data_IF_382450830724
#
_entry.id   IF_382450830724
#
_cell.length_a   1.000
_cell.length_b   1.000
_cell.length_c   1.000
_cell.angle_alpha   90.00
_cell.angle_beta   90.00
_cell.angle_gamma   90.00
#
_symmetry.space_group_name_H-M   'P 1'
#
loop_
_entity.id
_entity.type
_entity.pdbx_description
1 polymer ?
#
# COMPACT_ATOMS: atom_id res chain seq x y z
N UNK A 1 8.75 34.96 -16.32
CA UNK A 1 9.13 34.91 -14.56
C UNK A 1 10.79 35.61 -14.37
N UNK A 2 10.64 36.05 -13.10
CA UNK A 2 12.25 36.71 -12.60
C UNK A 2 12.63 35.80 -11.85
N UNK A 3 14.33 36.01 -12.29
CA UNK A 3 15.39 34.73 -11.72
C UNK A 3 14.92 34.59 -10.31
N UNK A 4 14.17 35.44 -9.52
CA UNK A 4 13.86 34.78 -7.91
C UNK A 4 12.96 33.62 -8.01
N UNK A 5 12.13 33.39 -8.70
CA UNK A 5 11.23 32.66 -9.17
C UNK A 5 11.56 31.29 -9.72
N UNK A 6 12.82 31.42 -10.62
CA UNK A 6 13.40 30.14 -11.02
C UNK A 6 14.26 29.66 -9.75
N UNK A 7 14.85 30.22 -9.20
CA UNK A 7 15.61 29.61 -8.12
C UNK A 7 14.73 29.25 -6.54
N UNK A 8 13.55 29.76 -6.78
CA UNK A 8 12.58 29.69 -5.59
C UNK A 8 12.40 28.18 -6.23
N UNK A 9 11.63 27.86 -7.73
CA UNK A 9 11.46 26.72 -8.07
C UNK A 9 12.36 25.62 -7.88
N UNK A 10 13.73 26.10 -8.15
CA UNK A 10 14.50 24.82 -7.95
C UNK A 10 15.12 24.72 -6.63
N UNK A 11 14.62 25.26 -6.11
CA UNK A 11 14.56 25.16 -4.26
C UNK A 11 13.54 24.15 -4.50
N UNK A 12 12.10 24.16 -4.66
CA UNK A 12 11.15 23.33 -4.62
C UNK A 12 11.64 21.83 -5.32
N UNK A 13 12.31 21.87 -6.48
CA UNK A 13 12.48 20.68 -6.93
C UNK A 13 13.45 19.66 -6.28
N UNK A 14 14.03 20.61 -5.68
CA UNK A 14 15.28 19.64 -4.44
C UNK A 14 14.63 19.22 -3.06
N UNK A 15 13.33 19.91 -3.13
CA UNK A 15 13.02 19.54 -1.53
C UNK A 15 13.25 20.25 -0.37
N UNK A 16 13.78 21.71 -1.00
CA UNK A 16 14.41 22.78 0.05
C UNK A 16 13.04 23.78 0.26
N UNK A 17 11.98 23.50 0.56
CA UNK A 17 11.07 24.15 0.62
C UNK A 17 11.23 25.73 1.74
N UNK A 18 11.86 25.55 2.37
CA UNK A 18 12.37 26.32 3.51
C UNK A 18 12.95 27.41 2.50
N UNK A 19 14.14 27.28 2.17
CA UNK A 19 14.53 28.28 0.76
C UNK A 19 13.77 28.66 0.02
N UNK A 20 13.20 27.99 -0.36
CA UNK A 20 11.70 28.03 -1.73
C UNK A 20 11.08 29.20 -0.79
N UNK A 21 10.29 28.66 0.56
CA UNK A 21 9.72 30.23 0.97
C UNK A 21 10.20 31.76 1.23
N UNK A 22 11.21 31.60 1.53
CA UNK A 22 12.15 32.71 2.17
C UNK A 22 12.63 33.19 0.58
N UNK A 23 12.54 32.97 -0.56
CA UNK A 23 12.56 33.27 -1.74
C UNK A 23 11.23 33.86 -2.40
N UNK A 24 10.11 33.19 -1.93
CA UNK A 24 8.85 33.44 -2.63
C UNK A 24 8.23 34.30 -1.68
N UNK A 25 8.60 34.74 -0.49
CA UNK A 25 8.40 35.72 0.46
C UNK A 25 8.87 37.33 0.08
N UNK A 26 9.85 37.24 -1.11
CA UNK A 26 10.17 38.62 -1.81
C UNK A 26 9.13 38.62 -2.78
N UNK A 27 8.25 38.06 -3.38
CA UNK A 27 7.73 37.54 -4.76
C UNK A 27 6.04 38.08 -4.35
N UNK A 28 5.41 38.66 -5.00
CA UNK A 28 4.14 39.12 -5.33
C UNK A 28 3.28 37.97 -6.40
N UNK A 29 1.73 38.56 -6.02
CA UNK A 29 0.92 37.74 -7.36
C UNK A 29 1.26 36.16 -6.88
N UNK A 30 -0.09 36.04 -8.30
CA UNK A 30 -0.28 34.14 -8.22
C UNK A 30 1.18 33.36 -8.37
N UNK A 31 1.96 33.86 -8.95
CA UNK A 31 3.36 32.74 -8.71
C UNK A 31 4.25 33.11 -7.30
N UNK A 32 3.99 34.14 -6.82
CA UNK A 32 4.29 34.17 -5.64
C UNK A 32 3.66 32.73 -4.25
N UNK A 33 2.61 33.26 -4.67
CA UNK A 33 0.83 32.17 -4.10
C UNK A 33 1.22 30.56 -4.16
N UNK A 34 1.29 30.53 -5.75
CA UNK A 34 1.70 29.00 -6.41
C UNK A 34 3.41 28.42 -5.69
N UNK A 35 4.42 28.95 -5.01
CA UNK A 35 5.37 28.67 -4.90
C UNK A 35 5.40 28.31 -3.32
N UNK A 36 4.65 29.53 -2.72
CA UNK A 36 4.56 29.06 -1.43
C UNK A 36 3.36 28.29 -0.88
N UNK A 37 2.67 28.03 -1.66
CA UNK A 37 1.76 26.94 -1.61
C UNK A 37 2.00 24.96 -1.47
N UNK A 38 3.26 25.37 -2.36
CA UNK A 38 3.92 24.11 -3.26
C UNK A 38 4.80 23.78 -1.93
N UNK A 39 5.19 24.80 -1.35
CA UNK A 39 6.29 24.57 0.03
C UNK A 39 5.43 24.42 0.97
N UNK A 40 4.37 24.73 1.61
CA UNK A 40 3.68 24.35 2.61
C UNK A 40 2.98 22.94 2.32
N UNK A 41 2.87 22.74 1.00
CA UNK A 41 2.20 21.32 1.23
C UNK A 41 3.87 20.58 1.36
N UNK A 42 5.47 20.47 0.86
CA UNK A 42 6.32 19.71 1.11
C UNK A 42 7.08 19.61 2.64
N UNK A 43 6.13 21.00 3.80
CA UNK A 43 6.44 20.74 5.11
C UNK A 43 5.51 19.94 5.62
N UNK A 44 4.21 19.76 5.09
CA UNK A 44 3.09 19.24 5.57
C UNK A 44 2.45 19.79 5.76
N UNK A 45 1.97 21.12 5.53
CA UNK A 45 0.66 22.01 6.14
C UNK A 45 -0.10 22.28 5.40
N UNK A 46 -0.70 20.80 5.32
CA UNK A 46 -1.94 21.19 4.08
C UNK A 46 -2.93 21.96 4.06
N UNK A 47 -3.39 22.31 5.23
CA UNK A 47 -4.40 23.15 4.99
C UNK A 47 -4.17 24.42 4.96
N UNK A 48 -3.09 25.14 5.48
CA UNK A 48 -2.09 26.07 4.43
C UNK A 48 -1.83 26.24 2.92
N UNK A 49 -1.37 25.11 2.65
CA UNK A 49 -1.38 24.55 1.28
C UNK A 49 -2.09 25.05 -0.09
N UNK A 50 -3.45 24.10 0.83
CA UNK A 50 -4.87 24.67 -0.05
C UNK A 50 -5.04 25.76 -0.10
N UNK A 51 -5.17 26.23 0.87
CA UNK A 51 -5.93 27.93 0.59
C UNK A 51 -4.87 28.67 -0.01
N UNK A 52 -3.51 28.73 0.24
CA UNK A 52 -2.67 29.43 -0.35
C UNK A 52 -3.16 28.94 -2.43
N UNK A 53 -3.23 27.42 -2.35
CA UNK A 53 -3.43 27.29 -3.85
C UNK A 53 -4.64 27.80 -4.59
N UNK A 54 -5.42 28.03 -3.94
CA UNK A 54 -7.08 28.52 -4.04
C UNK A 54 -7.69 29.89 -4.23
N UNK A 55 -6.18 30.80 -3.53
CA UNK A 55 -6.47 32.21 -3.55
C UNK A 55 -4.97 32.34 -4.95
N UNK A 56 -4.14 31.38 -5.21
CA UNK A 56 -3.42 31.83 -6.09
C UNK A 56 -4.41 31.60 -7.79
N UNK A 57 -5.31 30.74 -7.83
CA UNK A 57 -6.56 30.43 -8.68
C UNK A 57 -7.01 31.70 -8.27
N UNK A 58 -7.53 32.54 -7.76
CA UNK A 58 -8.73 33.61 -8.00
C UNK A 58 -7.27 35.17 -8.32
N UNK A 59 -6.21 34.70 -8.11
CA UNK A 59 -5.05 36.07 -8.01
C UNK A 59 -4.72 36.26 -9.91
N UNK A 60 -5.37 35.95 -10.64
CA UNK A 60 -5.18 36.13 -12.55
C UNK A 60 -3.82 35.91 -12.40
N UNK A 61 -3.70 33.62 -12.02
CA UNK A 61 -2.87 32.91 -12.94
C UNK A 61 -2.81 33.22 -14.09
N UNK A 62 -1.92 33.13 -14.99
CA UNK A 62 -1.16 32.65 -16.16
C UNK A 62 -2.08 31.29 -16.58
N UNK A 63 -1.91 31.23 -17.53
CA UNK A 63 -2.64 29.57 -17.72
C UNK A 63 -1.38 28.45 -17.15
N UNK A 64 -0.61 28.44 -17.26
CA UNK A 64 0.42 27.75 -16.74
C UNK A 64 0.17 27.92 -15.11
N UNK A 65 0.61 28.57 -14.70
CA UNK A 65 0.32 28.90 -13.30
C UNK A 65 -0.67 28.16 -12.54
N UNK A 66 -2.12 28.55 -13.45
CA UNK A 66 -3.76 28.06 -12.87
C UNK A 66 -3.43 26.40 -12.91
N UNK A 67 -2.98 25.87 -14.17
CA UNK A 67 -2.69 24.31 -14.28
C UNK A 67 -1.64 23.98 -13.07
N UNK A 68 -0.76 24.20 -12.96
CA UNK A 68 0.50 23.85 -12.08
C UNK A 68 -0.03 24.34 -10.18
N UNK A 69 -1.31 24.99 -10.10
CA UNK A 69 -1.91 25.16 -9.03
C UNK A 69 -3.10 24.14 -8.71
N UNK A 70 -3.54 23.99 -9.72
CA UNK A 70 -4.95 23.32 -9.93
C UNK A 70 -4.21 21.43 -9.58
N UNK A 71 -3.01 21.15 -10.40
CA UNK A 71 -2.40 20.08 -10.41
C UNK A 71 -1.95 19.93 -8.92
N UNK A 72 -1.45 20.55 -8.20
CA UNK A 72 -1.18 20.92 -6.49
C UNK A 72 -2.38 20.56 -5.81
N UNK A 73 -3.46 21.13 -5.85
CA UNK A 73 -4.73 21.00 -5.74
C UNK A 73 -5.35 19.46 -5.50
N UNK A 74 -4.98 18.54 -6.55
CA UNK A 74 -5.25 17.34 -7.08
C UNK A 74 -4.58 16.41 -6.28
N UNK A 75 -3.25 16.14 -6.05
CA UNK A 75 -2.49 15.80 -4.74
C UNK A 75 -2.67 15.97 -3.27
N UNK A 76 -2.90 17.32 -3.03
CA UNK A 76 -3.57 17.35 -1.56
C UNK A 76 -5.07 16.43 -1.24
N UNK A 77 -5.93 16.65 -2.49
CA UNK A 77 -7.43 16.20 -2.83
C UNK A 77 -7.02 14.75 -2.28
N UNK A 78 -6.14 14.05 -3.13
CA UNK A 78 -5.98 12.77 -3.39
C UNK A 78 -6.10 12.23 -1.42
N UNK A 79 -5.07 12.84 -0.63
CA UNK A 79 -5.27 12.44 0.86
C UNK A 79 -6.38 12.69 1.70
N UNK A 80 -7.27 13.58 1.20
CA UNK A 80 -8.55 13.82 1.60
C UNK A 80 -10.19 13.56 1.02
N UNK A 81 -10.49 13.45 0.18
CA UNK A 81 -11.26 13.57 -0.75
C UNK A 81 -11.65 12.16 -1.34
N UNK A 82 -12.55 11.96 -2.27
CA UNK A 82 -12.67 10.35 -3.01
C UNK A 82 -12.16 10.40 -3.78
N UNK A 83 -11.10 9.41 -4.04
CA UNK A 83 -10.06 8.26 -4.72
C UNK A 83 -10.48 8.98 -6.32
N UNK A 84 -11.71 8.40 -6.51
CA UNK A 84 -12.51 8.09 -7.70
C UNK A 84 -12.03 9.45 -8.82
N UNK A 85 -12.75 10.84 -8.05
CA UNK A 85 -12.72 12.49 -7.92
C UNK A 85 -11.73 12.78 -8.64
N UNK A 86 -10.49 12.17 -7.92
CA UNK A 86 -9.28 12.72 -7.34
C UNK A 86 -8.32 11.97 -8.86
N UNK A 87 -8.98 10.96 -9.27
CA UNK A 87 -8.71 10.39 -10.66
C UNK A 87 -8.84 11.17 -11.61
N UNK A 88 -10.26 11.74 -11.78
CA UNK A 88 -10.53 12.48 -13.05
C UNK A 88 -9.77 13.68 -12.75
N UNK A 89 -9.79 14.61 -11.47
CA UNK A 89 -9.09 15.88 -12.19
C UNK A 89 -7.65 15.78 -11.83
N UNK A 90 -6.38 14.60 -11.84
CA UNK A 90 -5.40 14.31 -11.98
C UNK A 90 -5.59 14.02 -13.54
N UNK A 91 -6.27 13.03 -14.43
CA UNK A 91 -6.19 13.35 -15.73
C UNK A 91 -6.43 14.37 -16.35
N UNK A 92 -7.05 15.51 -16.00
CA UNK A 92 -7.57 16.39 -16.41
C UNK A 92 -6.13 17.28 -16.80
N UNK A 93 -5.73 17.53 -15.30
CA UNK A 93 -4.40 17.88 -15.20
C UNK A 93 -3.16 17.32 -16.14
N UNK A 94 -2.80 15.67 -16.40
CA UNK A 94 -2.11 15.56 -17.17
C UNK A 94 -2.51 16.37 -18.36
N UNK A 95 -3.78 16.13 -18.76
CA UNK A 95 -3.67 16.75 -20.70
C UNK A 95 -3.68 18.44 -20.60
N UNK A 96 -3.99 19.06 -19.44
CA UNK A 96 -3.88 20.54 -19.16
C UNK A 96 -2.48 20.74 -19.56
N UNK A 97 -1.61 20.26 -18.27
CA UNK A 97 0.04 20.35 -18.63
C UNK A 97 0.49 19.65 -19.66
N UNK A 98 -0.14 18.67 -20.36
CA UNK A 98 0.84 18.34 -21.75
C UNK A 98 0.75 19.66 -22.85
N UNK A 99 -0.78 20.07 -23.04
CA UNK A 99 -1.08 20.68 -23.82
C UNK A 99 -0.72 22.26 -23.78
N UNK A 100 0.10 22.72 -22.27
CA UNK A 100 0.54 23.87 -22.00
C UNK A 100 2.16 23.33 -22.51
N UNK A 101 2.49 22.69 -23.10
CA UNK A 101 3.79 22.28 -22.73
C UNK A 101 4.94 21.89 -21.54
N UNK A 102 4.15 21.55 -20.71
CA UNK A 102 4.93 21.34 -19.35
C UNK A 102 4.94 20.09 -19.08
N UNK A 103 5.30 19.31 -19.98
CA UNK A 103 5.77 18.14 -20.10
C UNK A 103 6.17 17.35 -18.63
N UNK A 104 7.30 18.42 -17.69
CA UNK A 104 7.51 17.67 -16.64
C UNK A 104 6.87 17.61 -15.49
N UNK A 105 5.60 18.27 -15.15
CA UNK A 105 4.58 18.32 -14.59
C UNK A 105 3.37 17.58 -14.97
N UNK A 106 3.43 17.57 -15.92
CA UNK A 106 2.46 15.94 -16.86
C UNK A 106 3.17 14.70 -16.15
N UNK A 107 4.38 14.67 -16.40
CA UNK A 107 4.55 13.23 -15.84
C UNK A 107 4.84 12.83 -14.69
N UNK A 108 4.55 13.80 -13.53
CA UNK A 108 4.75 14.07 -12.35
C UNK A 108 3.32 13.54 -12.09
N UNK A 109 2.27 14.28 -12.71
CA UNK A 109 0.95 13.85 -12.74
C UNK A 109 0.23 12.98 -13.29
N UNK A 110 0.91 12.02 -13.54
CA UNK A 110 0.90 10.61 -14.27
C UNK A 110 1.43 9.45 -12.86
N UNK A 111 2.43 9.96 -11.95
CA UNK A 111 2.63 9.12 -11.26
C UNK A 111 1.67 9.59 -10.22
N UNK A 112 0.93 10.74 -9.80
CA UNK A 112 0.17 10.83 -9.02
C UNK A 112 -1.15 10.20 -9.44
N UNK A 113 -1.96 10.22 -10.81
CA UNK A 113 -2.15 9.05 -11.26
C UNK A 113 -2.00 7.47 -10.95
N UNK A 114 -1.15 7.44 -11.37
CA UNK A 114 -0.51 5.65 -11.01
C UNK A 114 -0.89 5.46 -8.93
N UNK A 115 -0.60 6.33 -7.87
CA UNK A 115 -1.34 6.37 -6.80
C UNK A 115 -2.40 6.70 -6.43
N UNK A 116 -3.01 6.80 -7.14
CA UNK A 116 -4.40 7.13 -7.20
C UNK A 116 -5.46 5.22 -7.49
N UNK A 117 -4.73 5.22 -8.60
CA UNK A 117 -5.31 3.60 -9.20
C UNK A 117 -4.42 2.72 -8.15
N UNK A 118 -3.43 2.89 -7.29
CA UNK A 118 -3.59 2.35 -6.23
C UNK A 118 -3.80 2.01 -4.62
N UNK A 119 -4.86 2.92 -4.53
CA UNK A 119 -5.40 3.48 -3.76
C UNK A 119 -6.87 2.63 -4.26
N UNK A 120 -7.38 2.61 -5.47
CA UNK A 120 -8.37 2.13 -5.95
C UNK A 120 -8.37 0.45 -6.37
N UNK A 121 -7.08 -0.14 -5.56
CA UNK A 121 -6.77 -1.71 -5.68
C UNK A 121 -7.02 -1.77 -7.55
N UNK A 122 -6.40 -0.84 -8.41
CA UNK A 122 -6.00 -1.26 -9.68
C UNK A 122 -4.63 -0.81 -9.75
N UNK A 123 -3.79 -2.33 -9.49
CA UNK A 123 -2.50 -2.30 -9.51
C UNK A 123 -1.81 -2.38 -11.09
N UNK A 124 -2.47 -2.91 -11.88
CA UNK A 124 -1.95 -2.65 -12.86
C UNK A 124 -2.06 -1.72 -14.17
N UNK A 125 -3.36 -0.90 -13.72
CA UNK A 125 -3.21 0.36 -14.72
C UNK A 125 -2.20 1.12 -13.81
N UNK A 126 -2.40 1.06 -12.57
CA UNK A 126 -0.86 1.96 -11.86
C UNK A 126 0.39 1.65 -12.20
N UNK A 127 0.91 0.28 -12.59
CA UNK A 127 2.11 -0.69 -13.24
C UNK A 127 1.76 0.26 -14.72
N UNK A 128 1.23 0.04 -15.68
CA UNK A 128 1.08 0.55 -17.11
C UNK A 128 1.43 2.44 -17.15
N UNK A 129 0.66 3.17 -16.10
CA UNK A 129 1.24 4.46 -15.67
C UNK A 129 2.60 4.40 -15.30
N UNK A 130 3.12 4.07 -14.37
CA UNK A 130 4.35 3.91 -14.26
C UNK A 130 5.53 3.68 -14.98
N UNK A 131 5.40 2.53 -15.58
CA UNK A 131 6.54 2.30 -17.05
C UNK A 131 5.98 3.15 -18.32
N UNK A 132 4.89 3.44 -18.57
CA UNK A 132 5.04 5.06 -19.23
C UNK A 132 5.67 6.12 -18.77
N UNK A 133 5.31 6.54 -17.88
CA UNK A 133 6.66 7.74 -17.59
C UNK A 133 8.17 6.81 -17.59
N UNK A 134 8.47 6.02 -17.11
CA UNK A 134 9.72 5.73 -16.69
C UNK A 134 10.34 5.91 -18.22
N UNK A 135 9.93 5.87 -19.06
CA UNK A 135 10.07 5.50 -20.52
C UNK A 135 10.80 6.80 -21.61
N UNK A 136 10.19 7.85 -20.58
CA UNK A 136 10.42 9.46 -20.73
C UNK A 136 12.10 9.43 -20.50
N UNK A 137 12.28 10.66 -21.38
CA UNK A 137 13.21 11.53 -20.48
C UNK A 137 13.18 12.25 -19.19
N UNK A 138 13.28 11.41 -18.03
CA UNK A 138 12.96 12.65 -17.01
C UNK A 138 14.48 12.96 -16.38
N UNK A 139 14.04 14.27 -15.55
CA UNK A 139 14.73 14.74 -13.98
C UNK A 139 14.85 13.61 -13.47
N UNK A 140 16.40 13.88 -12.41
CA UNK A 140 16.51 12.91 -11.48
C UNK A 140 15.48 12.43 -10.60
N UNK A 141 14.82 14.10 -9.84
CA UNK A 141 14.00 13.91 -9.21
C UNK A 141 13.06 12.74 -9.27
N UNK A 142 12.08 13.31 -10.87
CA UNK A 142 11.23 12.79 -11.51
C UNK A 142 11.53 11.16 -11.25
N UNK A 143 12.53 10.65 -11.75
CA UNK A 143 13.11 9.65 -11.75
C UNK A 143 13.30 8.47 -10.51
N UNK A 144 13.61 9.22 -9.54
CA UNK A 144 13.70 8.66 -8.56
C UNK A 144 12.67 8.56 -8.01
N UNK A 145 10.99 9.59 -7.82
CA UNK A 145 9.69 9.13 -7.96
C UNK A 145 9.02 8.20 -8.76
N UNK A 146 9.61 7.92 -10.00
CA UNK A 146 8.91 6.65 -10.55
C UNK A 146 9.77 5.55 -10.10
N UNK A 147 10.95 5.72 -9.69
CA UNK A 147 11.45 4.31 -9.09
C UNK A 147 10.63 3.78 -7.61
N UNK A 148 10.37 5.65 -6.91
CA UNK A 148 9.75 4.86 -5.91
C UNK A 148 8.39 4.14 -6.27
N UNK A 149 7.97 4.65 -6.65
CA UNK A 149 6.10 4.12 -7.10
C UNK A 149 6.34 2.87 -7.77
N UNK A 150 7.74 2.09 -8.36
CA UNK A 150 7.80 1.11 -8.86
C UNK A 150 7.84 -0.11 -8.02
N UNK A 151 9.06 0.44 -6.31
CA UNK A 151 9.09 -0.63 -5.62
C UNK A 151 7.79 -0.19 -4.83
N UNK A 152 6.72 0.54 -4.40
CA UNK A 152 5.87 0.39 -3.76
C UNK A 152 4.78 -1.10 -4.68
N UNK A 153 4.57 -0.48 -5.92
CA UNK A 153 3.46 -1.68 -6.54
C UNK A 153 4.19 -2.76 -6.52
N UNK A 154 5.97 -3.11 -6.75
CA UNK A 154 6.32 -4.10 -6.15
C UNK A 154 6.07 -5.03 -4.67
N UNK A 155 6.04 -4.36 -3.84
CA UNK A 155 5.42 -4.32 -2.22
C UNK A 155 4.31 -4.77 -2.20
N UNK A 156 3.35 -4.32 -2.92
CA UNK A 156 2.00 -4.85 -3.03
C UNK A 156 1.81 -5.59 -3.78
N UNK A 157 2.68 -6.55 -4.70
CA UNK A 157 2.45 -7.71 -5.55
C UNK A 157 3.35 -8.43 -4.76
N UNK A 158 3.78 -8.36 -3.47
CA UNK A 158 4.47 -9.47 -3.01
C UNK A 158 5.80 -9.78 -3.37
N UNK A 159 6.13 -9.03 -4.48
CA UNK A 159 7.54 -9.00 -5.15
C UNK A 159 8.82 -8.35 -4.40
N UNK A 160 9.02 -8.97 -3.30
CA UNK A 160 9.95 -8.26 -2.29
C UNK A 160 11.30 -7.97 -2.95
N UNK A 161 11.96 -8.95 -3.89
CA UNK A 161 12.96 -9.22 -4.69
C UNK A 161 12.87 -7.69 -5.94
N UNK A 162 11.97 -7.29 -6.86
CA UNK A 162 11.59 -6.63 -7.40
C UNK A 162 11.88 -5.30 -7.05
N UNK A 163 10.83 -5.09 -5.63
CA UNK A 163 11.35 -3.72 -4.74
C UNK A 163 12.43 -3.36 -4.61
N UNK A 164 13.23 -4.47 -4.03
CA UNK A 164 14.74 -4.02 -4.04
C UNK A 164 15.21 -3.40 -4.97
N UNK A 165 15.48 -3.88 -6.07
CA UNK A 165 16.02 -3.53 -7.47
C UNK A 165 15.12 -2.39 -7.49
N UNK A 166 14.40 -2.06 -7.85
CA UNK A 166 14.11 -0.12 -7.81
C UNK A 166 14.25 0.53 -6.65
N UNK A 167 14.50 0.19 -5.59
CA UNK A 167 15.15 1.36 -4.32
C UNK A 167 16.54 1.40 -4.54
N UNK A 168 17.18 0.06 -5.19
CA UNK A 168 18.64 0.64 -5.66
C UNK A 168 18.78 1.23 -6.48
N UNK A 169 17.48 1.15 -7.54
CA UNK A 169 17.94 2.08 -8.84
C UNK A 169 17.36 3.40 -8.24
N UNK A 170 16.65 3.70 -7.47
CA UNK A 170 16.10 5.03 -6.51
C UNK A 170 17.20 5.54 -5.88
N UNK A 171 18.49 5.16 -4.91
CA UNK A 171 19.17 5.20 -3.98
C UNK A 171 20.43 6.16 -5.22
N UNK A 172 20.54 5.08 -6.16
CA UNK A 172 21.81 5.50 -6.96
C UNK A 172 21.41 6.95 -7.63
N UNK A 173 20.11 7.03 -8.05
CA UNK A 173 19.54 8.27 -8.79
C UNK A 173 19.93 9.48 -7.64
N UNK A 174 19.04 9.28 -6.44
CA UNK A 174 19.67 10.46 -5.44
C UNK A 174 20.62 11.01 -4.68
N UNK A 175 21.48 9.91 -4.71
CA UNK A 175 23.73 9.57 -4.29
C UNK A 175 24.05 10.99 -6.00
N UNK A 176 23.36 10.58 -6.79
CA UNK A 176 24.08 11.73 -8.20
C UNK A 176 23.08 13.13 -7.93
N UNK A 177 22.02 13.49 -7.25
CA UNK A 177 20.87 14.37 -7.38
C UNK A 177 20.39 14.43 -6.29
N UNK A 178 20.89 14.55 -4.68
CA UNK A 178 20.77 14.81 -3.60
C UNK A 178 18.95 15.38 -3.51
N UNK A 179 18.26 14.72 -2.59
CA UNK A 179 16.82 15.35 -2.64
C UNK A 179 16.20 14.43 -1.12
N UNK A 180 16.06 15.76 0.03
CA UNK A 180 16.26 15.71 1.73
C UNK A 180 14.81 14.13 1.62
N UNK A 181 13.99 14.93 0.89
CA UNK A 181 12.62 14.55 0.98
C UNK A 181 12.12 13.12 0.32
N UNK A 182 12.84 12.47 -0.56
CA UNK A 182 13.26 11.52 -1.73
C UNK A 182 13.85 10.41 -0.65
N UNK A 183 14.77 10.66 -0.18
CA UNK A 183 15.99 10.30 0.48
C UNK A 183 14.82 9.86 1.77
N UNK A 184 14.29 10.40 2.66
CA UNK A 184 13.05 9.68 3.41
C UNK A 184 12.23 9.11 3.28
N UNK A 185 11.83 9.11 1.75
CA UNK A 185 10.68 7.88 1.54
C UNK A 185 11.58 6.73 1.05
N UNK A 186 12.67 6.80 0.11
CA UNK A 186 13.60 5.70 0.38
C UNK A 186 13.52 4.77 1.42
N UNK A 187 14.63 5.89 2.22
CA UNK A 187 14.52 4.82 3.90
C UNK A 187 13.35 4.38 4.72
N UNK A 188 12.26 4.65 4.12
CA UNK A 188 11.03 4.21 4.61
C UNK A 188 10.74 2.99 4.24
N UNK A 189 10.57 3.24 2.96
CA UNK A 189 10.69 1.64 1.97
C UNK A 189 11.20 0.50 1.86
N UNK A 190 12.63 0.75 2.27
CA UNK A 190 13.91 -0.23 2.67
C UNK A 190 13.59 -0.51 3.90
N UNK A 191 13.26 0.37 5.06
CA UNK A 191 12.58 -0.20 6.08
C UNK A 191 11.28 -1.35 6.39
N UNK A 192 10.42 -1.34 5.21
CA UNK A 192 9.01 -1.44 5.49
C UNK A 192 9.76 -3.37 4.89
N UNK A 193 10.64 -3.39 3.57
CA UNK A 193 10.91 -4.71 2.72
C UNK A 193 11.78 -5.61 4.31
N UNK A 194 11.97 -5.18 5.32
CA UNK A 194 12.99 -6.24 5.95
C UNK A 194 12.14 -6.38 7.64
N UNK A 195 11.27 -5.05 7.70
CA UNK A 195 10.43 -5.36 8.94
C UNK A 195 9.64 -6.74 8.73
N UNK A 196 9.63 -7.50 10.01
CA UNK A 196 8.53 -8.22 10.00
C UNK A 196 7.08 -8.00 9.75
N UNK A 197 6.65 -8.23 8.91
CA UNK A 197 5.68 -8.36 9.09
C UNK A 197 4.51 -9.46 8.79
N UNK A 198 4.86 -10.78 9.22
CA UNK A 198 3.70 -12.12 9.67
C UNK A 198 4.91 -13.35 10.44
N UNK A 199 4.10 -14.62 10.78
CA UNK A 199 5.21 -15.31 11.11
C UNK A 199 5.17 -16.85 10.21
N UNK A 200 6.12 -16.91 9.73
CA UNK A 200 5.84 -18.34 8.64
C UNK A 200 6.15 -19.73 10.00
N UNK A 201 5.05 -20.30 9.70
CA UNK A 201 4.81 -21.52 10.52
C UNK A 201 5.67 -22.81 9.27
N UNK A 202 6.77 -23.46 9.67
CA UNK A 202 7.16 -24.76 9.55
C UNK A 202 7.00 -26.25 9.71
N UNK A 203 7.75 -27.24 9.08
CA UNK A 203 8.12 -28.22 10.62
C UNK A 203 9.19 -27.64 11.37
N UNK A 204 9.93 -27.18 10.91
CA UNK A 204 11.35 -26.52 12.19
C UNK A 204 10.37 -25.97 13.16
N UNK A 205 9.82 -25.23 13.22
CA UNK A 205 9.08 -23.97 13.99
C UNK A 205 7.98 -23.14 13.58
N UNK A 206 8.31 -21.81 14.17
CA UNK A 206 7.75 -20.82 13.80
C UNK A 206 8.94 -19.78 14.02
N UNK A 207 8.95 -19.31 12.68
CA UNK A 207 9.86 -17.31 12.63
C UNK A 207 9.04 -16.47 12.11
N UNK A 208 9.68 -15.40 12.44
CA UNK A 208 9.52 -14.14 12.10
C UNK A 208 9.76 -13.89 10.79
N UNK A 209 8.93 -13.35 9.71
CA UNK A 209 9.05 -13.27 8.26
C UNK A 209 8.44 -11.78 7.94
N UNK A 210 9.55 -11.37 7.40
CA UNK A 210 9.59 -10.41 6.88
C UNK A 210 9.12 -10.28 4.75
N UNK A 211 9.32 -9.50 3.80
CA UNK A 211 8.54 -9.37 3.06
C UNK A 211 9.23 -10.65 1.76
N UNK A 212 10.44 -10.51 1.89
CA UNK A 212 11.87 -11.79 1.15
C UNK A 212 11.17 -13.30 1.81
N UNK A 213 11.12 -13.19 3.09
CA UNK A 213 10.61 -14.45 3.55
C UNK A 213 9.47 -15.44 3.12
N UNK A 214 8.38 -14.44 2.98
CA UNK A 214 7.13 -14.36 2.06
C UNK A 214 6.99 -14.82 1.00
N UNK A 215 7.66 -13.72 0.48
CA UNK A 215 8.14 -14.21 -1.86
C UNK A 215 8.85 -15.32 -2.01
N UNK A 216 10.09 -15.84 -1.17
CA UNK A 216 10.39 -17.63 -1.18
C UNK A 216 9.41 -18.49 -0.90
N UNK A 217 8.53 -18.49 0.07
CA UNK A 217 7.89 -19.26 0.71
C UNK A 217 6.55 -19.29 -0.28
N UNK A 218 6.06 -18.35 -1.00
CA UNK A 218 4.81 -18.50 -2.05
C UNK A 218 5.66 -19.35 -3.16
N UNK A 219 6.91 -18.89 -3.76
CA UNK A 219 7.39 -19.56 -4.56
C UNK A 219 7.68 -20.75 -4.31
N UNK A 220 8.77 -21.53 -3.41
CA UNK A 220 9.15 -22.74 -3.26
C UNK A 220 8.42 -24.07 -2.12
N UNK A 221 6.98 -23.16 -1.91
CA UNK A 221 6.36 -23.90 -0.85
C UNK A 221 4.66 -23.97 -1.17
N UNK A 222 3.54 -24.56 -0.93
CA UNK A 222 2.68 -24.60 -0.72
C UNK A 222 2.32 -23.67 0.26
N UNK A 223 1.98 -22.47 0.13
CA UNK A 223 1.95 -21.13 1.53
C UNK A 223 0.50 -21.15 1.69
N UNK A 224 0.02 -21.18 3.20
CA UNK A 224 -1.23 -21.68 3.28
C UNK A 224 -1.07 -20.03 4.27
N UNK A 225 -1.96 -18.59 3.60
CA UNK A 225 -1.87 -17.44 4.28
C UNK A 225 -3.31 -17.41 4.66
N UNK A 226 -2.86 -17.42 6.07
CA UNK A 226 -3.95 -16.82 7.21
C UNK A 226 -4.18 -15.24 7.37
N UNK A 227 -3.46 -14.38 6.55
CA UNK A 227 -3.55 -13.11 6.24
C UNK A 227 -4.54 -12.66 5.56
N UNK A 228 -4.55 -13.05 4.81
CA UNK A 228 -4.97 -12.53 3.46
C UNK A 228 -6.34 -13.91 3.43
N UNK A 229 -6.58 -15.21 3.91
CA UNK A 229 -7.46 -16.06 3.53
C UNK A 229 -7.41 -17.06 2.26
N UNK A 230 -6.05 -17.63 1.75
CA UNK A 230 -5.82 -17.71 0.79
C UNK A 230 -4.71 -19.03 0.51
N UNK A 231 -4.76 -19.73 -0.47
CA UNK A 231 -3.14 -20.33 -0.38
C UNK A 231 -2.41 -20.36 -1.82
N UNK A 232 -1.18 -19.93 -2.02
CA UNK A 232 -0.15 -19.96 -3.33
C UNK A 232 0.72 -20.67 -3.12
N UNK A 233 0.86 -21.43 -4.64
CA UNK A 233 1.95 -21.68 -4.71
C UNK A 233 2.73 -21.43 -6.40
N UNK A 234 3.87 -21.05 -6.12
CA UNK A 234 4.26 -20.04 -7.44
C UNK A 234 3.25 -19.17 -7.96
N UNK A 235 2.92 -19.08 -9.11
CA UNK A 235 2.06 -17.77 -9.41
C UNK A 235 0.60 -18.22 -9.19
N UNK A 236 0.66 -19.62 -8.77
CA UNK A 236 -1.05 -20.17 -8.61
C UNK A 236 -1.69 -19.70 -7.31
N UNK A 237 -2.84 -18.84 -7.28
CA UNK A 237 -3.78 -18.11 -6.36
C UNK A 237 -5.02 -18.28 -6.45
N UNK A 238 -5.94 -19.16 -4.94
CA UNK A 238 -6.70 -19.20 -4.53
C UNK A 238 -7.04 -18.58 -3.27
N UNK A 239 -8.40 -17.55 -3.68
CA UNK A 239 -8.78 -17.06 -2.59
C UNK A 239 -10.05 -17.67 -1.46
N UNK A 240 -9.52 -18.05 -0.49
CA UNK A 240 -10.75 -18.60 0.67
C UNK A 240 -11.58 -17.83 1.60
N UNK A 241 -11.40 -16.01 1.22
CA UNK A 241 -12.05 -15.30 2.25
C UNK A 241 -13.44 -15.38 2.74
N UNK A 242 -14.15 -15.94 1.17
CA UNK A 242 -15.74 -15.95 1.18
C UNK A 242 -15.79 -17.47 1.32
N UNK A 243 -15.21 -18.27 1.97
CA UNK A 243 -15.23 -19.89 1.96
C UNK A 243 -14.89 -19.64 3.84
N UNK A 244 -14.71 -19.43 4.90
CA UNK A 244 -14.08 -19.26 6.53
C UNK A 244 -14.06 -21.17 6.85
N UNK A 245 -14.64 -21.72 6.94
CA UNK A 245 -14.92 -22.96 6.90
C UNK A 245 -13.75 -23.57 6.21
N UNK A 246 -13.98 -23.53 4.61
CA UNK A 246 -13.04 -24.16 4.24
C UNK A 246 -11.49 -23.81 4.36
N UNK A 247 -11.56 -22.84 4.56
CA UNK A 247 -10.06 -22.08 5.09
C UNK A 247 -9.52 -22.37 6.62
N UNK A 248 -10.48 -22.65 7.26
CA UNK A 248 -9.89 -23.18 8.63
C UNK A 248 -9.57 -24.35 8.50
N UNK A 249 -10.15 -25.17 8.22
CA UNK A 249 -10.05 -26.40 7.72
C UNK A 249 -8.77 -27.01 7.28
N UNK A 250 -8.30 -26.14 6.34
CA UNK A 250 -7.05 -26.39 5.29
C UNK A 250 -5.82 -25.73 6.07
N UNK A 251 -6.06 -24.55 7.29
CA UNK A 251 -4.86 -23.95 8.05
C UNK A 251 -4.68 -24.55 8.62
N UNK A 252 -5.97 -26.02 9.41
CA UNK A 252 -5.60 -26.78 10.66
C UNK A 252 -4.76 -27.91 9.92
N UNK A 253 -4.67 -28.68 8.50
CA UNK A 253 -4.91 -29.38 7.69
C UNK A 253 -3.08 -28.68 7.68
N UNK A 254 -2.68 -27.60 7.49
CA UNK A 254 -1.38 -26.93 6.47
C UNK A 254 -0.16 -26.78 8.00
N UNK A 255 -0.97 -26.54 9.57
CA UNK A 255 -0.59 -26.97 10.51
C UNK A 255 -0.26 -28.15 11.11
N UNK A 256 -0.99 -28.89 11.20
CA UNK A 256 -0.08 -30.63 11.35
C UNK A 256 0.84 -31.06 10.49
N UNK A 257 0.52 -30.71 9.61
CA UNK A 257 1.61 -31.07 8.29
C UNK A 257 3.45 -31.19 8.99
N UNK A 258 3.77 -32.20 8.59
CA UNK A 258 3.58 -33.22 7.69
C UNK A 258 2.44 -34.39 8.29
N UNK A 259 2.37 -34.44 9.42
CA UNK A 259 1.24 -35.43 9.84
C UNK A 259 0.13 -35.15 9.67
N UNK A 260 -0.88 -36.02 9.96
CA UNK A 260 -2.06 -35.85 9.86
C UNK A 260 -2.99 -35.42 11.10
N UNK A 261 -4.02 -34.44 10.49
CA UNK A 261 -4.65 -33.74 11.68
C UNK A 261 -5.73 -34.71 11.51
N UNK A 262 -6.37 -34.56 13.37
CA UNK A 262 -7.33 -35.98 13.74
C UNK A 262 -8.63 -35.21 13.27
N UNK A 263 -9.15 -36.40 13.34
CA UNK A 263 -10.89 -35.90 12.48
C UNK A 263 -11.74 -35.17 13.56
N UNK A 264 -11.40 -35.55 14.70
CA UNK A 264 -12.38 -34.76 15.64
C UNK A 264 -11.99 -33.15 15.90
N UNK A 265 -10.49 -32.94 15.96
CA UNK A 265 -9.88 -31.94 15.94
C UNK A 265 -10.59 -30.74 14.75
N UNK A 266 -10.29 -31.57 13.50
CA UNK A 266 -10.66 -30.53 12.63
C UNK A 266 -11.82 -30.50 12.88
N UNK A 267 -12.53 -31.44 13.36
CA UNK A 267 -14.38 -31.05 13.09
C UNK A 267 -14.57 -29.99 14.55
N UNK A 268 -14.06 -30.30 15.46
CA UNK A 268 -14.43 -29.23 16.94
C UNK A 268 -13.92 -27.33 16.31
N UNK A 269 -12.70 -27.61 15.78
CA UNK A 269 -11.92 -26.21 15.24
C UNK A 269 -12.18 -25.73 14.51
N UNK A 270 -12.62 -26.75 12.91
CA UNK A 270 -13.26 -26.32 11.57
C UNK A 270 -14.58 -25.68 11.75
N UNK A 271 -15.01 -25.98 12.97
CA UNK A 271 -17.23 -25.54 12.59
C UNK A 271 -16.77 -25.08 14.21
N UNK A 272 -15.98 -24.87 15.15
CA UNK A 272 -15.82 -24.14 15.86
C UNK A 272 -17.03 -24.61 17.25
N UNK A 273 -17.28 -25.68 17.15
CA UNK A 273 -18.18 -26.08 18.09
C UNK A 273 -17.34 -27.09 19.51
N UNK A 274 -17.86 -27.21 20.54
CA UNK A 274 -16.87 -27.79 21.55
C UNK A 274 -17.39 -29.22 21.27
N UNK A 275 -18.62 -29.73 21.04
CA UNK A 275 -18.79 -31.16 20.99
C UNK A 275 -19.22 -31.78 19.64
N UNK A 276 -18.83 -32.89 18.97
CA UNK A 276 -18.99 -33.45 17.62
C UNK A 276 -20.29 -34.21 17.60
N UNK A 277 -20.90 -34.19 16.64
CA UNK A 277 -22.36 -35.32 16.08
C UNK A 277 -22.12 -35.67 15.02
N UNK A 278 -22.81 -36.69 15.00
CA UNK A 278 -22.45 -37.57 13.41
C UNK A 278 -23.26 -36.70 12.52
N UNK A 279 -24.03 -35.55 12.17
CA UNK A 279 -24.10 -34.76 11.58
C UNK A 279 -22.62 -33.73 11.37
N UNK A 280 -22.08 -33.32 12.06
CA UNK A 280 -20.90 -32.68 12.13
C UNK A 280 -19.48 -33.67 11.28
N UNK A 281 -19.67 -35.02 11.90
CA UNK A 281 -18.71 -35.78 11.13
C UNK A 281 -19.24 -35.73 9.62
N UNK A 282 -20.76 -36.30 9.21
CA UNK A 282 -21.04 -35.83 7.75
C UNK A 282 -20.31 -34.71 7.05
N UNK A 283 -21.10 -33.33 7.52
CA UNK A 283 -20.35 -32.16 7.27
C UNK A 283 -18.84 -31.79 6.67
N UNK A 284 -17.62 -32.53 7.76
CA UNK A 284 -16.48 -32.60 7.51
C UNK A 284 -16.51 -33.14 6.59
N UNK A 285 -16.88 -34.71 6.08
CA UNK A 285 -16.38 -35.12 4.65
C UNK A 285 -16.77 -34.70 3.54
N UNK A 286 -18.05 -33.71 3.71
CA UNK A 286 -18.60 -33.01 2.51
C UNK A 286 -17.85 -31.79 2.42
N UNK A 287 -16.90 -31.14 3.19
CA UNK A 287 -16.18 -29.84 3.19
C UNK A 287 -14.95 -30.35 2.89
N UNK A 288 -14.19 -31.08 3.22
CA UNK A 288 -12.75 -32.05 2.66
C UNK A 288 -13.02 -31.84 1.37
N UNK A 289 -14.35 -32.63 0.69
CA UNK A 289 -14.29 -33.13 -0.43
C UNK A 289 -14.25 -31.64 -1.31
N UNK A 290 -14.98 -31.16 -1.00
CA UNK A 290 -14.97 -29.49 -1.54
C UNK A 290 -13.81 -28.96 -1.42
N UNK A 291 -13.38 -29.18 -0.38
CA UNK A 291 -11.38 -28.99 -0.29
C UNK A 291 -10.31 -29.23 -1.61
N UNK A 292 -10.76 -31.02 -1.36
CA UNK A 292 -9.89 -31.47 -2.54
C UNK A 292 -10.05 -31.02 -3.53
N UNK A 293 -11.61 -30.59 -4.24
CA UNK A 293 -11.88 -30.15 -5.68
C UNK A 293 -10.98 -28.28 -5.61
N UNK A 294 -11.09 -27.80 -4.79
CA UNK A 294 -10.41 -26.67 -5.03
C UNK A 294 -9.25 -26.67 -4.91
N UNK A 295 -8.26 -27.22 -4.42
CA UNK A 295 -6.74 -27.90 -4.17
C UNK A 295 -6.28 -28.58 -5.49
N UNK A 296 -7.07 -28.96 -6.27
CA UNK A 296 -6.67 -29.61 -7.99
C UNK A 296 -5.42 -28.73 -8.09
N UNK A 297 -5.85 -27.80 -8.96
CA UNK A 297 -5.15 -26.91 -9.34
C UNK A 297 -3.70 -26.14 -8.86
N UNK A 298 -3.71 -26.44 -7.95
CA UNK A 298 -2.81 -26.23 -6.85
C UNK A 298 -1.54 -27.66 -6.95
N UNK A 299 -1.90 -28.40 -7.38
CA UNK A 299 -1.28 -29.50 -7.49
C UNK A 299 -1.23 -29.89 -6.23
N UNK A 300 -1.81 -29.91 -5.41
CA UNK A 300 -2.35 -30.59 -3.74
C UNK A 300 -3.54 -31.23 -3.19
N UNK A 301 -3.90 -31.94 -2.79
CA UNK A 301 -4.52 -32.90 -2.34
C UNK A 301 -5.23 -33.04 -0.83
N UNK A 302 -5.72 -33.75 0.13
CA UNK A 302 -6.03 -33.80 0.63
C UNK A 302 -6.52 -35.73 1.16
N UNK A 303 -5.80 -36.42 1.56
CA UNK A 303 -5.82 -37.73 1.86
C UNK A 303 -6.52 -37.93 3.26
N UNK A 304 -7.30 -38.56 3.30
CA UNK A 304 -7.76 -39.55 4.60
C UNK A 304 -6.96 -40.66 5.18
N UNK A 305 -7.14 -40.76 6.46
CA UNK A 305 -6.06 -41.74 7.42
C UNK A 305 -7.00 -42.30 8.41
N UNK A 306 -6.81 -43.29 9.04
CA UNK A 306 -7.23 -44.53 9.90
C UNK A 306 -7.89 -43.42 10.44
N UNK A 307 -7.15 -41.95 11.52
CA UNK A 307 -7.66 -41.47 12.28
C UNK A 307 -8.21 -40.10 12.13
N UNK A 308 -7.76 -39.39 10.35
CA UNK A 308 -8.26 -38.24 10.69
C UNK A 308 -7.81 -38.02 8.73
N UNK A 309 -7.42 -36.63 8.49
CA UNK A 309 -6.97 -36.10 7.12
C UNK A 309 -5.35 -35.76 6.95
N UNK A 310 -4.72 -36.07 5.79
CA UNK A 310 -3.59 -35.52 5.52
C UNK A 310 -3.66 -35.00 4.59
N UNK A 311 -2.98 -32.91 4.52
CA UNK A 311 -2.64 -32.12 3.15
C UNK A 311 -1.50 -32.73 2.59
N UNK A 312 -1.61 -33.18 1.47
CA UNK A 312 -0.20 -33.71 0.55
C UNK A 312 -0.07 -32.20 -0.72
N UNK A 313 1.04 -32.27 -0.73
CA UNK A 313 1.78 -31.02 -1.83
C UNK A 313 3.09 -31.67 -2.39
N UNK A 314 2.58 -32.81 -3.47
CA UNK A 314 3.92 -32.85 -3.81
C UNK A 314 5.08 -32.10 -4.32
N UNK A 315 6.28 -32.60 -3.97
CA UNK A 315 7.25 -31.88 -4.86
C UNK A 315 7.34 -30.16 -3.98
N UNK A 316 6.46 -30.19 -3.16
CA UNK A 316 6.65 -28.82 -2.22
C UNK A 316 6.73 -28.94 -0.57
N UNK A 317 7.46 -28.13 -0.04
CA UNK A 317 7.05 -27.95 1.56
C UNK A 317 5.27 -27.19 2.04
N UNK A 318 4.67 -27.48 3.03
CA UNK A 318 3.73 -26.89 3.47
C UNK A 318 4.49 -25.78 3.88
N UNK A 319 3.61 -24.68 4.26
CA UNK A 319 3.99 -23.76 5.07
C UNK A 319 2.73 -22.86 5.92
N UNK A 320 2.73 -22.12 6.62
CA UNK A 320 1.72 -21.29 6.79
C UNK A 320 2.09 -19.75 7.50
N UNK A 321 1.42 -19.07 7.01
CA UNK A 321 1.41 -17.62 7.12
C UNK A 321 0.91 -17.44 8.09
N UNK A 322 1.45 -17.13 9.08
CA UNK A 322 0.11 -16.21 10.52
C UNK A 322 0.58 -14.81 10.59
N UNK A 323 -0.68 -14.25 11.28
CA UNK A 323 -0.32 -12.45 11.19
C UNK A 323 0.65 -12.90 12.39
N UNK A 324 1.42 -11.30 12.60
CA UNK A 324 1.95 -10.99 13.13
C UNK A 324 1.89 -11.49 15.06
N UNK A 325 0.71 -10.86 15.41
CA UNK A 325 0.10 -11.14 16.62
C UNK A 325 -1.53 -11.29 16.16
N UNK A 326 -2.11 -11.95 17.09
CA UNK A 326 -4.06 -13.15 16.39
C UNK A 326 -4.72 -11.96 17.10
N UNK A 327 -4.64 -11.07 17.45
CA UNK A 327 -5.57 -9.57 18.38
C UNK A 327 -5.72 -8.88 16.83
N UNK A 328 -7.07 -7.94 17.82
CA UNK A 328 -7.98 -7.76 16.88
C UNK A 328 -6.91 -6.19 16.19
N UNK A 329 -6.09 -5.61 17.02
CA UNK A 329 -5.04 -4.42 16.90
C UNK A 329 -3.99 -5.04 15.75
N UNK A 330 -3.41 -5.92 15.17
CA UNK A 330 -2.52 -6.78 14.75
C UNK A 330 -3.53 -6.78 13.13
N UNK A 331 -4.96 -7.40 13.46
CA UNK A 331 -5.85 -7.29 12.19
C UNK A 331 -5.88 -6.12 11.23
N UNK A 332 -6.35 -5.03 12.34
CA UNK A 332 -6.32 -3.66 12.64
C UNK A 332 -5.05 -2.81 11.56
N UNK A 333 -3.77 -3.43 11.89
CA UNK A 333 -2.81 -3.17 11.38
C UNK A 333 -2.60 -3.39 9.75
N UNK A 334 -2.74 -4.65 9.65
CA UNK A 334 -2.38 -5.52 8.53
C UNK A 334 -3.57 -4.50 7.47
N UNK A 335 -4.27 -4.14 7.85
CA UNK A 335 -5.77 -3.77 6.48
C UNK A 335 -5.13 -1.98 6.87
N UNK A 336 -4.28 -1.75 7.69
CA UNK A 336 -3.99 -0.56 7.52
C UNK A 336 -2.35 -0.06 6.75
N UNK A 337 -2.23 -1.59 6.22
CA UNK A 337 -0.91 -1.60 5.60
C UNK A 337 -1.03 -1.06 4.26
N UNK A 338 -1.90 -1.15 3.91
CA UNK A 338 -1.95 -0.54 2.18
C UNK A 338 -1.94 1.04 2.26
N UNK A 339 -1.65 1.87 3.44
CA UNK A 339 -1.79 2.99 3.69
C UNK A 339 -2.45 3.57 3.11
N UNK A 340 -3.63 3.64 2.61
CA UNK A 340 -5.08 4.05 2.45
C UNK A 340 -5.34 4.56 4.12
N UNK A 341 -6.11 5.87 3.66
CA UNK A 341 -6.75 6.48 4.84
C UNK A 341 -8.29 5.71 5.11
N UNK A 342 -8.07 5.28 6.32
CA UNK A 342 -9.50 4.24 6.60
C UNK A 342 -10.24 5.27 8.01
N UNK A 343 -11.52 5.14 7.30
CA UNK A 343 -12.74 5.20 8.84
C UNK A 343 -12.81 3.76 9.38
N UNK A 344 -13.16 4.50 10.69
CA UNK A 344 -13.12 3.04 11.70
C UNK A 344 -14.28 2.24 11.24
N UNK A 345 -15.75 2.72 10.42
CA UNK A 345 -16.44 1.84 9.84
C UNK A 345 -16.14 1.44 8.70
N UNK A 346 -15.15 1.77 7.81
CA UNK A 346 -14.65 0.66 6.88
C UNK A 346 -13.98 -0.03 7.48
N UNK A 347 -12.91 0.02 8.36
CA UNK A 347 -12.46 -1.00 9.38
C UNK A 347 -12.95 -1.95 9.92
N UNK A 348 -14.60 -1.75 10.74
CA UNK A 348 -14.82 -2.55 11.05
C UNK A 348 -15.91 -3.69 10.32
N UNK A 349 -16.13 -2.99 9.11
CA UNK A 349 -16.96 -3.60 7.84
C UNK A 349 -16.12 -4.62 7.10
N UNK A 350 -14.62 -4.05 7.13
CA UNK A 350 -13.61 -5.37 6.19
C UNK A 350 -13.36 -6.18 7.85
N UNK A 351 -12.72 -5.92 8.50
CA UNK A 351 -12.32 -6.76 9.72
C UNK A 351 -13.25 -7.76 9.86
N UNK A 352 -14.34 -7.48 10.04
CA UNK A 352 -15.81 -8.52 10.29
C UNK A 352 -15.55 -8.16 11.55
N UNK A 353 -15.71 -7.44 12.22
CA UNK A 353 -15.92 -6.87 13.55
C UNK A 353 -16.59 -5.77 14.25
N UNK A 354 -17.06 -5.39 15.40
CA UNK A 354 -17.82 -4.31 15.63
C UNK A 354 -17.47 -3.38 15.58
N UNK A 355 -18.20 -1.95 16.02
CA UNK A 355 -17.02 -0.44 15.60
C UNK A 355 -16.74 -0.41 16.75
N UNK A 356 -17.25 -0.74 18.20
CA UNK A 356 -16.19 -0.29 19.30
C UNK A 356 -14.95 -1.50 19.20
N UNK A 357 -15.05 -2.90 18.67
CA UNK A 357 -13.77 -3.59 18.66
C UNK A 357 -12.91 -2.63 17.89
N UNK A 358 -12.79 -2.09 16.49
CA UNK A 358 -12.33 -1.39 15.74
C UNK A 358 -11.69 -0.31 16.31
N UNK A 359 -12.56 0.52 17.19
CA UNK A 359 -12.06 2.06 17.61
C UNK A 359 -10.78 1.84 19.03
N UNK A 360 -11.35 0.63 19.79
CA UNK A 360 -10.35 0.16 20.65
C UNK A 360 -8.89 -0.45 20.13
N UNK A 361 -9.26 -1.07 18.90
CA UNK A 361 -7.57 -1.21 18.13
C UNK A 361 -6.61 -0.37 17.51
N UNK A 362 -8.03 0.55 16.90
CA UNK A 362 -7.20 1.96 16.62
C UNK A 362 -6.50 3.08 17.71
N UNK A 363 -7.21 2.85 19.04
CA UNK A 363 -6.63 3.45 19.93
C UNK A 363 -5.88 3.04 20.56
N UNK A 364 -5.54 2.21 20.79
CA UNK A 364 -3.92 1.02 21.15
C UNK A 364 -3.04 0.99 20.02
N UNK A 365 -3.08 1.21 18.54
CA UNK A 365 -2.40 1.49 17.44
C UNK A 365 -1.81 3.02 17.69
N UNK A 366 -2.45 4.07 17.90
CA UNK A 366 -2.51 5.16 17.81
C UNK A 366 -1.51 5.55 19.30
N UNK A 367 -1.77 4.58 20.24
CA UNK A 367 -0.81 4.72 21.42
C UNK A 367 0.87 4.63 20.94
N UNK A 368 0.63 3.40 20.04
CA UNK A 368 2.05 3.25 19.67
C UNK A 368 2.85 3.28 19.22
N UNK A 369 1.75 4.45 18.44
CA UNK A 369 2.69 5.71 17.10
C UNK A 369 2.58 4.96 15.80
N UNK A 370 1.93 3.66 15.67
CA UNK A 370 1.86 3.20 14.72
C UNK A 370 0.69 3.39 13.28
N UNK A 371 -0.25 3.83 14.14
CA UNK A 371 -0.90 4.70 13.34
C UNK A 371 -1.15 6.36 13.58
N UNK A 372 -1.32 7.14 12.37
CA UNK A 372 -1.87 8.68 12.59
C UNK A 372 -3.25 8.69 12.81
N UNK A 373 -3.83 10.11 13.16
CA UNK A 373 -5.23 10.54 12.70
C UNK A 373 -4.76 11.84 11.74
N UNK A 374 -5.45 11.36 10.81
CA UNK A 374 -5.98 12.88 9.70
C UNK A 374 -7.61 13.04 9.72
N UNK A 375 -7.46 14.49 9.51
CA UNK A 375 -9.15 15.15 9.52
C UNK A 375 -9.34 15.18 10.47
N UNK A 376 -10.82 15.74 10.69
CA UNK A 376 -11.21 15.89 12.10
C UNK A 376 -13.41 15.48 12.02
N UNK A 377 -13.63 15.55 13.27
CA UNK A 377 -15.28 14.62 12.80
C UNK A 377 -15.47 13.88 11.98
N UNK A 378 -16.56 14.14 11.16
CA UNK A 378 -16.93 13.18 9.90
C UNK A 378 -15.98 12.89 8.68
N UNK A 379 -14.70 13.62 8.44
CA UNK A 379 -13.91 13.37 7.69
C UNK A 379 -12.41 12.31 8.74
N UNK A 380 -12.45 12.51 9.98
CA UNK A 380 -11.54 11.47 9.94
C UNK A 380 -11.35 10.72 10.05
N UNK A 381 -9.86 10.14 9.36
CA UNK A 381 -9.33 8.72 8.79
C UNK A 381 -7.79 8.46 9.78
N UNK A 382 -7.56 7.25 9.38
CA UNK A 382 -6.88 6.28 10.59
C UNK A 382 -5.88 5.84 9.20
N UNK A 383 -4.33 6.28 9.14
CA UNK A 383 -3.63 5.66 8.29
C UNK A 383 -2.06 5.19 9.13
N UNK A 384 -1.58 3.84 8.57
CA UNK A 384 -0.40 4.11 9.25
C UNK A 384 0.94 4.75 8.66
N UNK A 385 1.31 5.38 9.52
CA UNK A 385 2.66 6.41 9.41
C UNK A 385 3.55 5.43 8.80
N UNK A 386 4.47 5.71 7.46
CA UNK A 386 5.75 5.26 7.31
C UNK A 386 5.10 3.77 6.60
N UNK A 387 3.78 3.48 6.87
CA UNK A 387 3.74 1.99 5.76
C UNK A 387 4.31 2.84 4.36
N UNK A 388 4.40 2.18 3.33
CA UNK A 388 5.05 2.62 2.05
C UNK A 388 4.26 3.80 1.41
N UNK A 389 3.03 4.07 1.52
CA UNK A 389 1.57 4.25 1.60
C UNK A 389 1.56 5.69 2.26
N UNK A 390 1.69 6.09 3.07
CA UNK A 390 1.17 6.87 4.31
C UNK A 390 2.73 8.57 4.29
N UNK A 391 2.41 9.16 3.89
CA UNK A 391 2.57 10.59 3.98
C UNK A 391 4.23 10.75 3.55
N UNK A 392 4.12 11.09 1.81
CA UNK A 392 5.10 12.47 1.44
C UNK A 392 5.30 12.50 0.12
N UNK A 393 5.15 11.38 -0.73
CA UNK A 393 5.41 11.75 -2.38
C UNK A 393 4.42 12.70 -2.77
N UNK A 394 2.98 12.65 -2.16
CA UNK A 394 2.63 13.60 -2.40
C UNK A 394 2.29 15.31 -2.83
N UNK A 395 3.35 15.52 -1.95
CA UNK A 395 4.31 17.18 -1.94
C UNK A 395 5.50 17.12 -2.70
N UNK A 396 5.91 16.33 -3.46
CA UNK A 396 7.14 16.51 -4.11
C UNK A 396 7.16 17.09 -5.70
N UNK A 397 5.48 17.53 -6.12
CA UNK A 397 5.53 16.83 -7.17
C UNK A 397 5.89 18.02 -8.60
N UNK A 398 5.33 19.02 -8.09
CA UNK A 398 5.53 20.12 -8.93
C UNK A 398 5.94 21.21 -9.00
N UNK A 399 6.80 21.22 -9.54
CA UNK A 399 8.37 21.66 -9.97
C UNK A 399 7.96 23.42 -10.89
N UNK A 400 7.71 24.55 -10.53
CA UNK A 400 7.29 25.34 -10.91
C UNK A 400 8.56 26.24 -11.93
N UNK A 401 9.14 25.22 -12.46
CA UNK A 401 10.44 25.61 -13.28
C UNK A 401 9.41 25.87 -14.68
N UNK A 402 10.54 26.43 -15.15
CA UNK A 402 10.10 26.78 -16.77
C UNK A 402 9.09 25.86 -17.63
#
# INVERSE_FOLDING_TARGET
>A
MSALSELAAGALARGDALTALSLAGRLHGASSLLLRGVAYAQLGDVDLARTTLQRCLTAGPSPLEGARAEAALVEIAVAHDSPRAAAHAARASVTRLTRLGDHRNAAMQQLVLARIEVLLGRLAEARALVDAVALRPLAPDLRAVAWLASAELAIREGAATTARTALTSARRTLLRSPHALLSRALSALEAELVRPLARLQTSAGIEAADLFAVERAARDALLVDACRCAVVRGSDHLALARRPVIFRLLRLLAQAWPEPAMRDDLGREGFDVRHLNPSHRARLRVEMGRLRVLLRPLAASVEATSTGYVLRAPGAAVKVLLPLAEDESARAAFLLGDGAAWSTRQLAEHAGISMRTAQRALAALLAKGEVVRVGAGSSLRYLRPGAPLASRMLLLGLVPTV
#
